data_IF_666821059265
#
_entry.id   IF_666821059265
#
_cell.length_a   1.000
_cell.length_b   1.000
_cell.length_c   1.000
_cell.angle_alpha   90.00
_cell.angle_beta   90.00
_cell.angle_gamma   90.00
#
_symmetry.space_group_name_H-M   'P 1'
#
loop_
_entity.id
_entity.type
_entity.pdbx_description
1 polymer ?
#
# COMPACT_ATOMS: atom_id res chain seq x y z
N UNK A 1 -10.82 3.94 34.65
CA UNK A 1 -10.82 5.21 34.04
C UNK A 1 -10.14 4.91 32.60
N UNK A 2 -10.64 3.89 31.45
CA UNK A 2 -10.37 4.04 30.00
C UNK A 2 -11.52 3.95 29.56
N UNK A 3 -11.97 4.91 29.52
CA UNK A 3 -13.40 4.80 28.63
C UNK A 3 -12.64 5.61 27.03
N UNK A 4 -12.31 4.68 26.78
CA UNK A 4 -12.19 4.25 24.90
C UNK A 4 -13.51 3.98 24.33
N UNK A 5 -14.12 5.63 23.66
CA UNK A 5 -15.38 5.16 23.22
C UNK A 5 -15.10 4.63 21.99
N UNK A 6 -15.68 2.82 22.31
CA UNK A 6 -16.38 2.31 20.86
C UNK A 6 -17.47 2.25 20.97
N UNK A 7 -17.94 3.60 20.08
CA UNK A 7 -19.07 3.63 19.68
C UNK A 7 -18.81 3.55 17.78
N UNK A 8 -18.80 2.24 17.64
CA UNK A 8 -18.20 2.20 15.43
C UNK A 8 -17.94 0.49 15.41
N UNK A 9 -18.90 -0.24 15.84
CA UNK A 9 -18.99 -1.73 15.31
C UNK A 9 -18.47 -1.66 13.44
N UNK A 10 -17.24 -2.00 13.04
CA UNK A 10 -17.12 -2.12 11.87
C UNK A 10 -16.38 -3.59 11.16
N UNK A 11 -15.20 -3.84 11.43
CA UNK A 11 -14.43 -5.08 11.23
C UNK A 11 -14.72 -6.24 12.11
N UNK A 12 -15.72 -6.94 12.77
CA UNK A 12 -15.81 -7.48 13.63
C UNK A 12 -15.35 -9.13 12.82
N UNK A 13 -15.40 -9.61 11.32
CA UNK A 13 -15.39 -10.55 10.68
C UNK A 13 -13.82 -10.81 9.72
N UNK A 14 -12.95 -10.30 10.79
CA UNK A 14 -11.51 -10.51 10.79
C UNK A 14 -10.84 -11.28 11.64
N UNK A 15 -9.82 -12.66 11.40
CA UNK A 15 -9.33 -12.82 12.36
C UNK A 15 -8.01 -12.17 13.00
N UNK A 16 -7.47 -11.13 12.22
CA UNK A 16 -6.91 -9.80 12.80
C UNK A 16 -7.55 -9.00 13.20
N UNK A 17 -7.02 -8.13 14.28
CA UNK A 17 -7.42 -7.17 14.97
C UNK A 17 -6.84 -5.59 14.26
N UNK A 18 -7.69 -5.79 12.82
CA UNK A 18 -7.71 -4.49 12.18
C UNK A 18 -8.02 -2.99 12.60
N UNK A 19 -8.69 -2.89 13.35
CA UNK A 19 -8.72 -1.72 14.12
C UNK A 19 -8.03 -1.66 15.28
N UNK A 20 -7.30 -2.38 15.98
CA UNK A 20 -6.21 -1.77 17.18
C UNK A 20 -5.18 -1.53 15.82
N UNK A 21 -4.88 -2.37 14.90
CA UNK A 21 -3.98 -1.96 14.07
C UNK A 21 -4.20 -0.48 13.31
N UNK A 22 -5.08 -0.65 12.97
CA UNK A 22 -5.24 1.08 12.14
C UNK A 22 -5.25 2.03 13.21
N UNK A 23 -5.54 1.98 14.52
CA UNK A 23 -5.48 2.73 15.45
C UNK A 23 -4.59 3.14 16.13
N UNK A 24 -3.96 2.13 16.53
CA UNK A 24 -2.22 2.30 16.40
C UNK A 24 -1.60 2.94 15.59
N UNK A 25 -1.57 2.35 14.88
CA UNK A 25 -0.91 3.34 13.14
C UNK A 25 -1.38 4.80 12.97
N UNK A 26 -2.63 5.18 13.24
CA UNK A 26 -2.78 6.51 13.56
C UNK A 26 -2.00 7.07 13.96
N UNK A 27 -2.37 6.56 15.90
CA UNK A 27 -1.71 7.00 17.49
C UNK A 27 0.24 7.03 16.73
N UNK A 28 0.55 6.62 15.89
CA UNK A 28 2.11 6.69 16.36
C UNK A 28 2.04 7.59 14.97
N UNK A 29 1.46 7.90 14.00
CA UNK A 29 1.62 9.24 12.73
C UNK A 29 1.09 10.58 13.42
N UNK A 30 0.09 10.30 14.70
CA UNK A 30 -0.13 11.53 15.49
C UNK A 30 1.03 12.19 16.10
N UNK A 31 1.61 11.35 17.23
CA UNK A 31 2.81 11.35 18.24
C UNK A 31 3.83 11.86 17.14
N UNK A 32 4.07 11.42 15.90
CA UNK A 32 4.97 11.75 15.31
C UNK A 32 4.99 13.25 14.88
N UNK A 33 3.87 13.57 14.72
CA UNK A 33 3.75 14.37 13.91
C UNK A 33 3.51 15.69 14.74
N UNK A 34 3.29 15.32 16.33
CA UNK A 34 2.95 16.34 17.54
C UNK A 34 4.48 16.68 17.79
N UNK A 35 5.29 15.75 18.01
CA UNK A 35 6.82 15.67 17.57
C UNK A 35 7.69 16.61 17.10
N UNK A 36 7.24 16.27 15.96
CA UNK A 36 7.34 17.35 14.97
C UNK A 36 7.40 18.72 15.11
N UNK A 37 6.02 18.95 15.03
CA UNK A 37 5.58 20.70 15.73
C UNK A 37 6.81 20.91 17.01
N UNK A 38 6.51 20.16 17.76
CA UNK A 38 6.97 20.79 19.15
C UNK A 38 8.35 21.29 18.59
N UNK A 39 9.52 20.31 17.80
CA UNK A 39 11.09 20.48 18.02
C UNK A 39 10.65 21.59 16.81
N UNK A 40 9.85 21.99 16.47
CA UNK A 40 10.03 22.99 15.14
C UNK A 40 8.98 24.23 16.12
N UNK A 41 9.03 24.41 17.10
CA UNK A 41 8.09 25.75 18.06
C UNK A 41 6.81 26.19 17.61
N UNK A 42 5.89 25.04 17.17
CA UNK A 42 4.82 25.43 16.21
C UNK A 42 3.91 24.72 17.62
N UNK A 43 2.79 25.81 17.77
CA UNK A 43 1.92 25.43 18.57
C UNK A 43 0.75 24.47 17.91
N UNK A 44 0.81 23.63 17.13
CA UNK A 44 -0.21 22.42 16.74
C UNK A 44 -0.83 21.42 17.57
N UNK A 45 -2.17 21.41 17.84
CA UNK A 45 -2.40 20.38 18.69
C UNK A 45 -3.30 19.17 17.80
N UNK A 46 -2.76 17.75 17.45
CA UNK A 46 -2.85 17.21 16.27
C UNK A 46 -4.02 15.86 17.24
N UNK A 47 -5.11 16.47 16.62
CA UNK A 47 -5.88 14.81 17.57
C UNK A 47 -6.29 13.79 16.26
N UNK A 48 -6.75 12.97 16.82
CA UNK A 48 -7.61 11.76 15.77
C UNK A 48 -9.01 11.76 16.62
N UNK A 49 -9.94 10.83 16.23
CA UNK A 49 -11.25 10.13 16.74
C UNK A 49 -11.48 8.68 15.92
N UNK A 50 -11.98 7.94 16.45
CA UNK A 50 -12.57 6.47 15.40
C UNK A 50 -12.90 6.45 14.46
N UNK A 51 -13.58 7.99 14.56
CA UNK A 51 -14.63 8.40 12.77
C UNK A 51 -13.77 8.81 12.05
N UNK A 52 -12.66 9.23 12.49
CA UNK A 52 -11.74 10.02 11.44
C UNK A 52 -10.83 9.16 11.30
N UNK A 53 -10.50 7.90 11.76
CA UNK A 53 -9.66 6.77 11.63
C UNK A 53 -10.32 6.05 10.36
N UNK A 54 -11.67 5.49 10.71
CA UNK A 54 -12.27 4.80 9.69
C UNK A 54 -12.69 5.48 9.23
N UNK A 55 -12.85 6.76 8.55
CA UNK A 55 -13.22 7.47 7.57
C UNK A 55 -11.71 7.33 6.40
N UNK A 56 -10.70 7.52 6.98
CA UNK A 56 -9.51 7.51 6.58
C UNK A 56 -9.12 5.89 6.17
N UNK A 57 -9.46 5.13 6.20
CA UNK A 57 -9.34 3.94 6.07
C UNK A 57 -10.33 3.39 4.92
N UNK A 58 -11.83 4.21 5.06
CA UNK A 58 -12.42 3.75 4.23
C UNK A 58 -12.66 4.59 2.58
N UNK A 59 -11.61 5.35 2.78
CA UNK A 59 -11.28 6.85 1.81
C UNK A 59 -11.95 5.99 0.52
N UNK A 60 -11.21 5.24 -0.25
CA UNK A 60 -12.04 4.26 -1.47
C UNK A 60 -13.09 4.64 -1.81
N UNK A 61 -13.67 3.34 -0.70
CA UNK A 61 -14.78 3.19 -0.70
C UNK A 61 -16.26 4.22 -0.80
N UNK A 62 -15.21 5.85 -0.20
CA UNK A 62 -16.42 6.39 -0.11
C UNK A 62 -16.08 7.43 -1.51
N UNK A 63 -14.78 7.28 -2.21
CA UNK A 63 -14.48 7.55 -3.57
C UNK A 63 -15.78 7.66 -4.37
N UNK A 64 -16.10 9.51 -5.17
CA UNK A 64 -16.87 9.36 -5.98
C UNK A 64 -16.40 10.51 -7.17
N UNK A 65 -15.98 9.65 -8.43
CA UNK A 65 -15.61 10.30 -9.59
C UNK A 65 -16.47 10.11 -10.52
N UNK A 66 -16.72 11.76 -11.37
CA UNK A 66 -17.70 11.47 -12.19
C UNK A 66 -18.97 10.75 -12.25
N UNK A 67 -19.23 10.60 -10.63
CA UNK A 67 -20.72 9.84 -10.73
C UNK A 67 -20.39 8.49 -10.31
N UNK A 68 -19.26 8.12 -10.65
CA UNK A 68 -19.19 6.29 -10.18
C UNK A 68 -17.97 5.97 -8.67
N UNK A 69 -18.61 5.24 -7.99
CA UNK A 69 -18.39 4.64 -7.03
C UNK A 69 -16.93 3.92 -7.58
N UNK A 70 -16.04 4.23 -6.71
CA UNK A 70 -14.52 3.94 -7.04
C UNK A 70 -14.45 1.81 -6.50
N UNK A 71 -13.89 1.28 -7.53
CA UNK A 71 -13.80 -0.17 -7.25
C UNK A 71 -12.37 -0.48 -7.31
N UNK A 72 -12.20 -1.17 -5.99
CA UNK A 72 -10.78 -1.30 -5.92
C UNK A 72 -10.11 -2.53 -5.66
N UNK A 73 -11.15 -3.51 -6.61
CA UNK A 73 -10.99 -4.97 -7.07
C UNK A 73 -11.21 -5.43 -8.76
N UNK A 74 -10.20 -5.71 -9.19
CA UNK A 74 -10.22 -6.37 -10.76
C UNK A 74 -11.28 -7.67 -10.65
N UNK A 75 -11.55 -8.40 -11.62
CA UNK A 75 -12.40 -9.77 -11.44
C UNK A 75 -11.19 -11.12 -11.35
N UNK A 76 -10.04 -10.90 -11.28
CA UNK A 76 -8.60 -11.70 -11.45
C UNK A 76 -7.81 -11.54 -10.26
N UNK A 77 -8.11 -10.76 -9.52
CA UNK A 77 -7.40 -10.14 -8.65
C UNK A 77 -8.45 -11.18 -7.12
N UNK A 78 -7.73 -11.98 -6.41
CA UNK A 78 -8.10 -12.50 -4.58
C UNK A 78 -7.66 -13.66 -5.01
N UNK A 79 -7.86 -14.69 -4.29
CA UNK A 79 -7.55 -16.11 -3.74
C UNK A 79 -8.39 -17.06 -4.89
N UNK A 80 -7.94 -17.89 -5.14
CA UNK A 80 -8.09 -18.81 -6.43
C UNK A 80 -8.34 -20.37 -5.38
N UNK A 81 -9.06 -21.15 -5.81
CA UNK A 81 -8.37 -22.73 -5.89
C UNK A 81 -7.22 -23.30 -6.29
N UNK A 82 -6.98 -23.90 -6.00
CA UNK A 82 -6.01 -24.61 -6.97
C UNK A 82 -5.84 -26.39 -6.75
N UNK A 83 -5.00 -26.99 -7.03
CA UNK A 83 -5.59 -28.37 -7.25
C UNK A 83 -5.22 -29.45 -5.75
N UNK A 84 -4.11 -28.07 -5.24
CA UNK A 84 -3.18 -28.77 -3.56
C UNK A 84 -3.54 -27.64 -2.80
N UNK A 85 -4.31 -26.11 -2.58
CA UNK A 85 -4.17 -25.42 -2.19
C UNK A 85 -4.62 -24.06 -2.82
N UNK A 86 -4.47 -23.11 -2.49
CA UNK A 86 -4.78 -21.70 -2.63
C UNK A 86 -3.41 -20.54 -3.51
N UNK A 87 -4.15 -19.86 -4.60
CA UNK A 87 -3.07 -18.96 -4.54
C UNK A 87 -3.90 -17.82 -4.87
N UNK A 88 -3.10 -16.24 -4.31
CA UNK A 88 -3.75 -15.05 -4.47
C UNK A 88 -3.12 -14.54 -5.60
N UNK A 89 -4.29 -13.92 -6.56
CA UNK A 89 -3.54 -13.32 -8.21
C UNK A 89 -4.22 -11.99 -7.92
N UNK A 90 -2.96 -11.14 -8.29
CA UNK A 90 -3.24 -10.03 -8.36
C UNK A 90 -3.46 -9.05 -9.90
N UNK A 91 -4.93 -9.01 -10.49
CA UNK A 91 -5.05 -8.70 -11.74
C UNK A 91 -5.87 -7.40 -11.88
N UNK A 92 -5.13 -6.68 -10.96
CA UNK A 92 -5.66 -5.08 -10.47
C UNK A 92 -5.34 -4.34 -12.01
N UNK A 93 -4.03 -4.30 -12.38
CA UNK A 93 -3.60 -3.79 -13.56
C UNK A 93 -3.58 -4.89 -15.10
N UNK A 94 -3.92 -4.16 -16.58
CA UNK A 94 -4.39 -4.77 -17.59
C UNK A 94 -3.15 -5.54 -17.74
N UNK A 95 -2.43 -4.97 -17.07
CA UNK A 95 -0.94 -5.73 -18.14
C UNK A 95 -0.66 -7.06 -16.99
N UNK A 96 -0.67 -7.28 -16.00
CA UNK A 96 -0.91 -8.32 -15.44
C UNK A 96 -2.06 -9.64 -15.36
N UNK A 97 -3.44 -8.70 -15.49
CA UNK A 97 -4.26 -9.69 -15.56
C UNK A 97 -4.08 -10.32 -17.26
N UNK A 98 -3.73 -9.55 -17.66
CA UNK A 98 -2.86 -10.35 -19.03
C UNK A 98 -2.05 -11.50 -19.21
N UNK A 99 -1.22 -11.37 -18.20
CA UNK A 99 0.17 -12.26 -17.53
C UNK A 99 -0.62 -13.34 -17.49
N UNK A 100 -1.53 -12.94 -16.40
CA UNK A 100 -2.34 -14.59 -15.12
C UNK A 100 -3.01 -15.02 -16.54
N UNK A 101 -4.02 -14.64 -17.34
CA UNK A 101 -4.76 -14.80 -18.81
C UNK A 101 -3.48 -16.10 -19.45
N UNK A 102 -2.28 -15.56 -20.21
CA UNK A 102 -1.48 -16.05 -20.74
C UNK A 102 -0.83 -16.97 -20.09
N UNK A 103 -0.67 -17.24 -18.73
CA UNK A 103 0.31 -18.37 -18.05
C UNK A 103 -0.52 -19.57 -17.77
N UNK A 104 -2.16 -19.06 -17.75
CA UNK A 104 -2.82 -20.19 -17.02
C UNK A 104 -3.74 -20.47 -18.37
N UNK A 105 -3.55 -20.31 -19.13
CA UNK A 105 -4.37 -20.50 -21.03
C UNK A 105 -5.60 -20.26 -20.40
N UNK A 106 -6.17 -19.05 -20.39
CA UNK A 106 -7.25 -18.73 -19.63
C UNK A 106 -7.61 -17.16 -19.90
N UNK A 107 -9.04 -16.95 -20.79
CA UNK A 107 -9.72 -16.28 -21.27
C UNK A 107 -10.60 -15.48 -20.56
N UNK A 108 -10.88 -15.97 -19.44
CA UNK A 108 -12.15 -15.24 -18.40
C UNK A 108 -11.92 -15.82 -16.93
N UNK A 109 -12.60 -15.40 -16.20
CA UNK A 109 -12.36 -15.98 -14.85
C UNK A 109 -12.72 -17.24 -14.20
N UNK A 110 -13.52 -18.09 -15.35
CA UNK A 110 -13.84 -19.24 -15.24
C UNK A 110 -13.15 -20.08 -15.74
N UNK A 111 -12.89 -20.33 -17.06
CA UNK A 111 -11.30 -21.11 -17.62
C UNK A 111 -10.43 -20.77 -16.76
N UNK A 112 -10.00 -19.71 -15.88
CA UNK A 112 -8.94 -19.67 -15.32
C UNK A 112 -9.14 -20.54 -14.25
N UNK A 113 -10.56 -20.41 -13.41
CA UNK A 113 -10.83 -21.34 -12.24
C UNK A 113 -10.34 -23.02 -12.68
N UNK A 114 -10.53 -22.94 -13.85
CA UNK A 114 -10.77 -24.56 -14.50
C UNK A 114 -8.93 -24.80 -14.61
N UNK A 115 -8.50 -24.11 -14.86
CA UNK A 115 -7.16 -24.22 -15.38
C UNK A 115 -6.29 -24.02 -13.85
N UNK A 116 -6.64 -23.53 -12.84
CA UNK A 116 -6.13 -23.34 -11.32
C UNK A 116 -6.44 -24.79 -10.80
N UNK A 117 -7.38 -25.60 -10.95
CA UNK A 117 -7.80 -26.59 -10.15
C UNK A 117 -6.86 -28.07 -10.53
N UNK A 118 -6.38 -27.86 -11.69
CA UNK A 118 -5.55 -28.80 -12.11
C UNK A 118 -4.19 -28.57 -12.35
N UNK A 119 -3.59 -27.64 -11.78
CA UNK A 119 -1.96 -27.23 -11.12
C UNK A 119 -2.01 -26.87 -9.85
N UNK A 120 -0.63 -26.89 -8.99
CA UNK A 120 0.03 -26.52 -7.91
C UNK A 120 -0.15 -25.22 -7.68
N UNK A 121 -0.36 -24.76 -6.57
CA UNK A 121 -0.11 -23.31 -6.28
C UNK A 121 1.40 -22.99 -6.87
N UNK A 122 2.14 -23.63 -5.97
CA UNK A 122 3.72 -22.93 -6.58
C UNK A 122 3.66 -22.87 -7.92
N UNK A 123 3.78 -23.82 -8.61
CA UNK A 123 3.90 -24.13 -10.18
C UNK A 123 3.02 -22.95 -10.48
N UNK A 124 1.50 -22.52 -10.44
CA UNK A 124 0.78 -21.63 -10.27
C UNK A 124 1.89 -20.18 -10.43
N UNK A 125 1.95 -20.01 -9.46
CA UNK A 125 2.77 -18.89 -8.79
C UNK A 125 4.25 -18.58 -9.93
N UNK A 126 4.90 -19.65 -9.80
CA UNK A 126 6.13 -19.42 -10.60
C UNK A 126 5.63 -19.28 -12.31
N UNK A 127 4.70 -20.03 -12.79
CA UNK A 127 4.33 -19.55 -14.51
C UNK A 127 3.62 -18.03 -14.48
N UNK A 128 2.71 -17.80 -13.57
CA UNK A 128 2.38 -16.36 -13.18
C UNK A 128 3.80 -15.40 -13.65
N UNK A 129 4.57 -15.29 -12.71
CA UNK A 129 5.44 -14.63 -12.50
C UNK A 129 6.71 -14.48 -13.60
N UNK A 130 6.85 -15.55 -14.00
CA UNK A 130 7.32 -15.89 -15.24
C UNK A 130 6.68 -15.11 -16.53
N UNK A 131 5.25 -15.14 -16.71
CA UNK A 131 4.93 -14.23 -17.58
C UNK A 131 4.38 -12.87 -17.45
N UNK A 132 5.19 -12.26 -16.39
CA UNK A 132 5.57 -10.88 -15.73
C UNK A 132 3.91 -10.63 -15.05
N UNK A 133 3.35 -11.55 -14.56
CA UNK A 133 2.37 -11.15 -13.35
C UNK A 133 2.63 -11.23 -11.96
N UNK A 134 1.82 -10.94 -11.24
CA UNK A 134 2.03 -10.99 -9.57
C UNK A 134 1.09 -12.13 -8.89
N UNK A 135 1.48 -12.89 -8.34
CA UNK A 135 0.95 -14.39 -8.00
C UNK A 135 1.57 -14.38 -6.45
N UNK A 136 1.00 -14.89 -5.49
CA UNK A 136 2.01 -16.10 -4.35
C UNK A 136 0.79 -16.90 -4.31
N UNK A 137 1.47 -18.33 -3.97
CA UNK A 137 0.97 -19.30 -3.40
C UNK A 137 0.41 -19.58 -1.84
N UNK A 138 -0.61 -19.59 -1.52
CA UNK A 138 -1.07 -19.24 0.24
C UNK A 138 -0.18 -20.27 0.82
N UNK A 139 0.38 -20.21 1.70
CA UNK A 139 1.78 -20.99 2.60
C UNK A 139 1.18 -21.28 3.89
N UNK A 140 0.69 -22.12 4.68
CA UNK A 140 1.12 -22.39 6.51
C UNK A 140 1.73 -21.99 6.64
N UNK A 141 1.71 -21.39 8.28
CA UNK A 141 2.87 -21.01 9.12
C UNK A 141 4.07 -22.04 8.68
N UNK A 142 3.80 -23.02 8.87
CA UNK A 142 5.20 -24.14 8.82
C UNK A 142 5.64 -24.64 7.56
N UNK A 143 4.81 -24.05 6.58
CA UNK A 143 5.37 -24.27 5.09
C UNK A 143 6.03 -22.60 4.92
N UNK A 144 5.81 -21.94 5.46
CA UNK A 144 6.33 -20.03 5.40
C UNK A 144 7.44 -20.18 6.46
N UNK A 145 7.68 -20.95 7.18
CA UNK A 145 8.74 -21.14 8.14
C UNK A 145 9.93 -21.57 7.35
N UNK A 146 9.71 -22.77 6.19
CA UNK A 146 10.84 -23.44 5.65
C UNK A 146 11.15 -22.56 4.41
N UNK A 147 10.30 -21.75 3.85
CA UNK A 147 10.68 -20.94 2.94
C UNK A 147 11.90 -20.61 2.71
N UNK A 148 12.78 -20.43 1.56
CA UNK A 148 13.85 -19.73 1.43
C UNK A 148 13.51 -18.60 1.56
N UNK A 149 12.88 -17.46 1.42
CA UNK A 149 12.75 -15.86 1.52
C UNK A 149 12.51 -15.80 3.23
N UNK A 150 11.73 -16.96 3.72
CA UNK A 150 11.72 -16.43 5.46
C UNK A 150 13.24 -16.75 6.24
N UNK A 151 13.79 -18.25 6.05
CA UNK A 151 15.06 -18.51 6.13
C UNK A 151 15.99 -17.18 6.00
N UNK A 152 15.74 -16.72 4.84
CA UNK A 152 17.01 -15.26 4.14
C UNK A 152 16.34 -14.10 5.25
N UNK A 153 15.56 -13.59 5.61
CA UNK A 153 15.11 -12.62 6.18
C UNK A 153 14.99 -12.54 7.81
N UNK A 154 15.17 -13.99 8.60
CA UNK A 154 15.22 -14.60 9.90
C UNK A 154 16.21 -14.03 10.83
N UNK A 155 15.46 -13.28 11.61
CA UNK A 155 15.89 -12.06 12.31
C UNK A 155 16.64 -11.04 11.42
N UNK A 156 15.97 -10.04 10.87
CA UNK A 156 16.47 -9.13 9.83
C UNK A 156 15.64 -8.55 11.10
N UNK A 157 15.90 -7.23 11.33
CA UNK A 157 14.84 -5.64 11.89
C UNK A 157 13.88 -5.38 10.68
N UNK A 158 12.94 -5.21 11.14
CA UNK A 158 11.82 -4.82 10.12
C UNK A 158 12.30 -3.48 9.63
N UNK A 159 13.13 -2.76 10.14
CA UNK A 159 13.72 -1.23 9.67
C UNK A 159 14.70 -0.62 10.83
N UNK A 160 15.96 -0.46 10.09
CA UNK A 160 17.18 0.14 10.48
C UNK A 160 17.21 1.46 10.18
N UNK A 161 17.44 2.12 11.19
CA UNK A 161 17.86 3.95 11.22
C UNK A 161 19.86 4.17 11.11
N UNK A 162 19.98 4.92 10.31
CA UNK A 162 21.68 4.62 10.33
C UNK A 162 21.45 6.37 9.77
N UNK A 163 22.05 7.21 11.08
CA UNK A 163 22.22 8.77 11.37
C UNK A 163 23.20 8.78 10.29
N UNK A 164 23.52 9.78 9.64
CA UNK A 164 24.69 10.26 8.70
C UNK A 164 25.11 11.57 9.34
N UNK A 165 24.92 11.61 10.74
CA UNK A 165 25.44 13.35 11.04
C UNK A 165 24.36 13.93 11.29
N UNK A 166 24.34 15.21 11.73
CA UNK A 166 23.72 16.27 11.72
C UNK A 166 22.51 16.66 10.42
N UNK A 167 21.39 16.56 10.41
CA UNK A 167 20.54 17.42 9.48
C UNK A 167 20.75 18.86 9.77
N UNK A 168 20.85 19.26 8.81
CA UNK A 168 19.82 21.07 8.85
C UNK A 168 18.70 21.22 9.57
N UNK A 169 18.83 22.03 10.17
CA UNK A 169 17.20 22.66 10.57
C UNK A 169 16.91 23.35 9.65
N UNK A 170 15.03 22.50 9.49
CA UNK A 170 14.83 23.56 8.82
C UNK A 170 14.00 24.34 8.72
N UNK A 171 13.96 25.66 8.38
CA UNK A 171 13.40 26.92 9.41
C UNK A 171 11.64 26.55 9.19
N UNK A 172 11.06 26.75 10.41
CA UNK A 172 9.79 26.67 10.74
C UNK A 172 8.89 27.34 9.41
N UNK A 173 7.39 26.68 8.87
CA UNK A 173 6.65 27.68 8.42
C UNK A 173 5.61 27.89 9.47
N UNK A 174 3.73 27.89 9.01
CA UNK A 174 2.48 27.55 9.70
C UNK A 174 2.62 26.14 10.13
N UNK A 175 2.65 25.42 9.28
CA UNK A 175 2.59 23.82 8.76
C UNK A 175 3.70 22.79 8.91
N UNK A 176 3.75 21.73 10.59
CA UNK A 176 4.19 20.75 11.03
C UNK A 176 5.46 20.52 9.72
N UNK A 177 5.06 20.30 8.61
CA UNK A 177 6.18 19.89 7.51
C UNK A 177 6.74 20.92 6.49
N UNK A 178 5.85 22.10 7.20
CA UNK A 178 6.66 23.40 5.95
C UNK A 178 8.17 23.03 5.73
N UNK A 179 8.62 23.70 4.37
CA UNK A 179 10.22 23.89 4.10
C UNK A 179 10.66 22.32 4.05
N UNK A 180 9.69 21.18 4.30
CA UNK A 180 10.31 19.54 3.90
C UNK A 180 9.91 19.20 3.07
N UNK A 181 10.86 18.81 2.08
CA UNK A 181 10.74 17.99 0.71
C UNK A 181 10.37 16.81 0.13
N UNK A 182 9.53 15.95 -0.19
CA UNK A 182 9.50 14.37 -0.23
C UNK A 182 9.45 13.98 -1.31
N UNK A 183 10.30 13.29 -2.25
CA UNK A 183 10.36 12.75 -3.16
C UNK A 183 9.36 10.68 -3.09
N UNK A 184 8.30 11.02 -3.59
CA UNK A 184 7.45 10.18 -3.55
C UNK A 184 7.52 8.80 -4.80
N UNK A 185 8.03 8.03 -4.58
CA UNK A 185 8.52 6.76 -5.60
C UNK A 185 7.78 5.72 -5.55
N UNK A 186 6.48 5.88 -4.86
CA UNK A 186 5.67 4.82 -4.02
C UNK A 186 4.27 4.68 -5.07
N UNK A 187 3.51 3.92 -5.25
CA UNK A 187 2.52 3.56 -5.68
C UNK A 187 0.97 2.68 -5.12
N UNK A 188 0.40 3.20 -5.46
CA UNK A 188 -1.12 2.09 -4.92
C UNK A 188 -1.48 2.38 -3.33
N UNK A 189 -1.38 2.53 -2.66
CA UNK A 189 -1.87 2.57 -1.30
C UNK A 189 -1.01 3.10 -0.58
N UNK A 190 0.11 2.32 0.60
CA UNK A 190 0.70 2.66 1.32
C UNK A 190 1.58 3.46 1.54
N UNK A 191 2.69 3.98 0.58
CA UNK A 191 3.18 4.97 0.56
C UNK A 191 2.79 5.95 -0.09
N UNK A 192 1.84 6.23 -0.59
CA UNK A 192 1.07 7.28 -1.65
C UNK A 192 0.42 7.90 0.05
N UNK A 193 -0.52 6.99 1.24
CA UNK A 193 -0.77 7.54 2.04
C UNK A 193 -0.26 8.01 2.60
N UNK A 194 1.37 7.57 3.30
CA UNK A 194 2.20 8.14 3.46
C UNK A 194 2.61 9.79 3.30
N UNK A 195 3.24 9.67 1.68
CA UNK A 195 3.28 10.96 1.15
C UNK A 195 2.14 11.96 1.23
N UNK A 196 0.77 11.48 1.59
CA UNK A 196 -0.30 12.13 1.12
C UNK A 196 -0.59 13.23 2.41
N UNK A 197 -0.34 12.31 3.41
CA UNK A 197 0.03 12.97 4.96
C UNK A 197 0.95 13.87 5.29
N UNK A 198 2.28 13.71 4.56
CA UNK A 198 3.03 14.98 4.53
C UNK A 198 2.47 16.17 3.59
N UNK A 199 2.02 16.34 2.37
CA UNK A 199 1.78 17.20 1.87
C UNK A 199 0.52 17.84 2.79
N UNK A 200 -0.25 17.48 3.65
CA UNK A 200 -1.28 17.53 4.06
C UNK A 200 -0.60 18.70 5.36
N UNK A 201 -0.03 18.18 5.76
CA UNK A 201 1.12 18.71 6.65
C UNK A 201 2.22 19.96 6.36
N UNK A 202 1.80 20.63 4.87
CA UNK A 202 3.23 21.55 4.45
C UNK A 202 3.87 20.99 3.47
N UNK A 203 4.40 19.43 3.80
CA UNK A 203 5.48 19.25 2.84
C UNK A 203 5.12 19.67 1.19
N UNK A 204 6.50 19.89 0.49
CA UNK A 204 6.31 19.94 -1.12
C UNK A 204 6.64 18.38 -1.61
N UNK A 205 5.72 17.99 -1.97
CA UNK A 205 5.60 16.37 -2.49
C UNK A 205 5.31 16.22 -3.66
N UNK A 206 6.44 15.82 -4.53
CA UNK A 206 6.56 15.54 -5.67
C UNK A 206 6.97 13.89 -6.02
N UNK A 207 5.57 13.23 -6.28
CA UNK A 207 5.71 12.22 -6.72
C UNK A 207 5.97 11.97 -8.54
N UNK A 208 6.78 10.82 -8.70
CA UNK A 208 7.29 10.14 -10.03
C UNK A 208 6.43 9.13 -10.31
N UNK A 209 6.12 9.00 -11.39
CA UNK A 209 5.88 7.74 -12.14
C UNK A 209 6.66 7.28 -13.49
N UNK A 210 6.85 6.05 -13.35
CA UNK A 210 7.76 5.93 -14.71
C UNK A 210 6.75 5.85 -15.93
N UNK A 211 7.49 5.92 -17.04
CA UNK A 211 6.55 6.20 -18.45
C UNK A 211 5.89 4.87 -19.27
N UNK A 212 4.98 4.84 -19.82
CA UNK A 212 4.29 3.29 -19.63
C UNK A 212 3.42 2.29 -18.68
N UNK A 213 3.75 3.04 -17.50
CA UNK A 213 2.90 2.18 -16.63
C UNK A 213 2.11 3.23 -15.75
N UNK A 214 0.29 2.64 -16.55
CA UNK A 214 -0.40 3.57 -16.22
C UNK A 214 -0.68 2.76 -14.42
N UNK A 215 -1.04 4.20 -13.25
CA UNK A 215 -1.74 3.80 -12.01
C UNK A 215 -3.09 3.23 -11.92
N UNK A 216 -3.67 2.83 -10.72
CA UNK A 216 -5.02 2.77 -10.95
C UNK A 216 -5.33 3.90 -10.91
N UNK A 217 -6.22 4.26 -11.49
CA UNK A 217 -6.89 6.21 -11.19
C UNK A 217 -7.87 6.07 -10.12
N UNK A 218 -7.98 5.28 -9.37
CA UNK A 218 -9.32 5.37 -8.29
C UNK A 218 -8.10 5.60 -6.74
N UNK A 219 -7.05 4.65 -7.16
CA UNK A 219 -6.44 5.18 -6.21
C UNK A 219 -5.26 6.42 -5.98
N UNK A 220 -5.01 6.75 -7.70
CA UNK A 220 -5.03 8.18 -7.67
C UNK A 220 -5.32 9.03 -7.41
N UNK A 221 -7.13 9.28 -7.43
CA UNK A 221 -7.50 10.10 -7.15
C UNK A 221 -7.66 10.26 -5.40
N UNK A 222 -7.98 8.97 -4.81
CA UNK A 222 -8.12 8.96 -3.66
C UNK A 222 -6.45 9.38 -2.64
N UNK A 223 -5.52 9.21 -3.39
CA UNK A 223 -3.95 8.99 -2.66
C UNK A 223 -3.02 10.56 -3.26
N UNK A 224 -3.64 10.74 -4.26
CA UNK A 224 -2.60 11.91 -4.40
C UNK A 224 -2.74 13.80 -4.22
N UNK A 225 -4.04 13.69 -3.51
CA UNK A 225 -4.13 14.81 -3.37
C UNK A 225 -3.50 15.70 -2.41
N UNK A 226 -2.96 17.25 -2.90
CA UNK A 226 -1.89 18.24 -2.44
C UNK A 226 -0.44 17.61 -2.78
N UNK A 227 -0.37 16.95 -4.03
CA UNK A 227 0.89 16.48 -4.55
C UNK A 227 1.08 17.11 -5.71
N UNK A 228 2.30 17.23 -5.75
CA UNK A 228 2.54 17.49 -7.52
C UNK A 228 2.77 15.98 -8.08
N UNK A 229 2.52 15.88 -8.97
CA UNK A 229 3.09 14.73 -10.14
C UNK A 229 3.69 15.18 -11.07
N UNK A 230 5.02 14.32 -11.36
CA UNK A 230 5.74 14.07 -12.78
C UNK A 230 5.85 12.93 -13.05
N UNK A 231 5.77 12.47 -14.75
CA UNK A 231 6.77 11.32 -15.31
C UNK A 231 8.13 11.50 -15.40
N UNK A 232 8.71 10.35 -15.39
CA UNK A 232 10.26 10.34 -15.38
C UNK A 232 11.29 9.07 -16.34
N UNK A 233 11.19 8.94 -17.28
CA UNK A 233 12.11 7.82 -18.11
C UNK A 233 13.73 8.36 -16.91
N UNK A 234 13.70 7.32 -16.72
CA UNK A 234 15.44 6.85 -16.35
C UNK A 234 15.91 5.09 -17.25
N UNK A 235 15.06 4.50 -18.34
CA UNK A 235 15.99 3.65 -18.70
C UNK A 235 16.82 3.92 -19.68
N UNK A 236 17.55 4.93 -19.68
CA UNK A 236 18.78 5.31 -20.34
C UNK A 236 19.79 5.75 -19.24
N UNK A 237 19.64 5.65 -18.17
CA UNK A 237 20.92 6.10 -17.60
C UNK A 237 22.22 4.87 -17.14
N UNK A 238 22.68 5.18 -18.09
CA UNK A 238 24.32 4.57 -17.87
C UNK A 238 24.89 4.59 -16.24
N UNK A 239 24.87 3.59 -15.55
CA UNK A 239 25.69 3.68 -14.32
C UNK A 239 26.62 4.10 -14.54
N UNK A 240 26.96 5.32 -13.16
CA UNK A 240 27.59 5.94 -13.24
C UNK A 240 29.01 5.03 -12.16
#
# INVERSE_FOLDING_TARGET
>A
MWDMVTDGEHWRNCPLDVQGLATTAVEAARRAVQEAAISRRQQWQVTTTGSLITSAFSALENLIVGGHRADGWAPLSGFFETKDGWIRLHGNYPHHAGAILRALDATDKRSLQTSLSRVNAEEAEEVVIRCGGVAAAVRTPEEWQLHPQEIATCGDPWFSVKSKGPRRTLEGGILPMDGVRVLDLTRVIAGPTCSQLFACLGADVLRVDPPGRSELEDQYYSNAMGKRSAVADWGNIKRI
#
